data_IF_497568539013
#
_entry.id   IF_497568539013
#
_cell.length_a   1.000
_cell.length_b   1.000
_cell.length_c   1.000
_cell.angle_alpha   90.00
_cell.angle_beta   90.00
_cell.angle_gamma   90.00
#
_symmetry.space_group_name_H-M   'P 1'
#
loop_
_entity.id
_entity.type
_entity.pdbx_description
1 polymer ?
#
# COMPACT_ATOMS: atom_id res chain seq x y z
N UNK A 1 -58.19 -9.97 -49.10
CA UNK A 1 -57.16 -10.43 -48.77
C UNK A 1 -56.18 -9.16 -49.07
N UNK A 2 -56.28 -7.47 -48.42
CA UNK A 2 -55.50 -6.35 -48.11
C UNK A 2 -55.32 -5.61 -46.83
N UNK A 3 -55.36 -6.41 -45.81
CA UNK A 3 -55.68 -5.37 -44.49
C UNK A 3 -54.28 -5.95 -43.33
N UNK A 4 -53.29 -7.17 -43.77
CA UNK A 4 -52.77 -8.02 -42.99
C UNK A 4 -51.12 -7.03 -42.86
N UNK A 5 -51.02 -6.11 -44.03
CA UNK A 5 -49.51 -5.74 -44.56
C UNK A 5 -49.01 -4.63 -43.64
N UNK A 6 -50.40 -3.89 -42.58
CA UNK A 6 -49.74 -2.98 -42.04
C UNK A 6 -50.12 -2.78 -40.82
N UNK A 7 -49.96 -4.13 -39.87
CA UNK A 7 -50.11 -4.09 -38.35
C UNK A 7 -48.91 -4.53 -37.77
N UNK A 8 -47.89 -4.87 -38.86
CA UNK A 8 -47.06 -5.61 -38.07
C UNK A 8 -45.53 -4.68 -37.78
N UNK A 9 -45.55 -3.75 -38.79
CA UNK A 9 -44.42 -2.73 -38.39
C UNK A 9 -45.03 -1.53 -37.28
N UNK A 10 -45.91 -1.10 -36.57
CA UNK A 10 -46.50 -0.68 -35.78
C UNK A 10 -46.40 -1.59 -34.38
N UNK A 11 -46.33 -2.79 -34.52
CA UNK A 11 -46.33 -3.45 -33.14
C UNK A 11 -44.79 -3.49 -33.40
N UNK A 12 -43.71 -3.56 -33.82
CA UNK A 12 -42.25 -3.29 -33.58
C UNK A 12 -41.86 -2.45 -33.28
N UNK A 13 -42.24 -0.87 -33.31
CA UNK A 13 -41.72 0.15 -32.96
C UNK A 13 -42.34 0.41 -31.78
N UNK A 14 -43.90 0.15 -31.13
CA UNK A 14 -44.11 0.21 -30.12
C UNK A 14 -43.10 -0.59 -29.21
N UNK A 15 -42.85 -1.82 -29.21
CA UNK A 15 -42.55 -2.67 -28.29
C UNK A 15 -40.79 -2.03 -28.31
N UNK A 16 -40.18 -1.66 -29.77
CA UNK A 16 -38.69 -0.70 -29.51
C UNK A 16 -39.09 0.22 -28.38
N UNK A 17 -40.10 1.05 -28.34
CA UNK A 17 -39.78 2.19 -27.62
C UNK A 17 -40.01 1.56 -26.20
N UNK A 18 -41.09 0.70 -25.97
CA UNK A 18 -40.91 0.19 -24.33
C UNK A 18 -39.59 -0.65 -24.03
N UNK A 19 -39.13 -1.21 -24.98
CA UNK A 19 -37.88 -1.51 -24.42
C UNK A 19 -36.44 -0.19 -24.01
N UNK A 20 -36.52 0.53 -24.82
CA UNK A 20 -35.61 1.46 -25.28
C UNK A 20 -35.94 2.77 -23.63
N UNK A 21 -37.20 2.50 -23.23
CA UNK A 21 -37.69 3.40 -21.78
C UNK A 21 -37.90 2.63 -20.46
N UNK A 22 -37.81 1.19 -20.83
CA UNK A 22 -37.28 0.33 -19.49
C UNK A 22 -35.77 0.36 -19.44
N UNK A 23 -34.79 0.41 -20.32
CA UNK A 23 -33.24 0.64 -20.46
C UNK A 23 -33.00 1.78 -19.57
N UNK A 24 -33.46 3.37 -20.21
CA UNK A 24 -33.28 4.38 -19.49
C UNK A 24 -33.66 4.37 -18.23
N UNK A 25 -34.67 3.88 -17.53
CA UNK A 25 -35.28 3.87 -16.20
C UNK A 25 -34.41 2.91 -15.38
N UNK A 26 -33.86 2.27 -15.81
CA UNK A 26 -32.90 0.82 -15.25
C UNK A 26 -31.56 2.04 -15.26
N UNK A 27 -30.83 2.59 -16.29
CA UNK A 27 -29.91 3.43 -16.29
C UNK A 27 -29.64 4.57 -15.23
N UNK A 28 -30.96 5.16 -15.15
CA UNK A 28 -31.58 6.14 -13.76
C UNK A 28 -30.78 5.62 -12.80
N UNK A 29 -31.90 4.38 -12.58
CA UNK A 29 -31.69 4.18 -11.03
C UNK A 29 -30.26 3.71 -10.91
N UNK A 30 -29.80 3.07 -11.49
CA UNK A 30 -28.20 2.79 -11.09
C UNK A 30 -27.26 3.70 -10.85
N UNK A 31 -27.56 4.65 -11.45
CA UNK A 31 -27.16 6.07 -11.32
C UNK A 31 -27.46 6.58 -10.03
N UNK A 32 -28.45 6.17 -9.08
CA UNK A 32 -29.21 6.91 -8.04
C UNK A 32 -28.83 5.91 -6.87
N UNK A 33 -28.66 4.94 -7.33
CA UNK A 33 -27.99 3.90 -6.19
C UNK A 33 -26.46 4.07 -6.16
N UNK A 34 -25.79 3.93 -7.54
CA UNK A 34 -24.41 4.81 -7.05
C UNK A 34 -23.86 5.79 -6.54
N UNK A 35 -25.04 6.70 -6.38
CA UNK A 35 -25.09 8.28 -5.69
C UNK A 35 -25.30 8.22 -4.45
N UNK A 36 -26.38 7.23 -4.08
CA UNK A 36 -26.93 7.12 -2.82
C UNK A 36 -25.61 5.91 -1.82
N UNK A 37 -24.77 5.11 -2.74
CA UNK A 37 -23.32 4.47 -2.24
C UNK A 37 -22.58 5.13 -1.68
N UNK A 38 -22.40 6.51 -2.57
CA UNK A 38 -20.81 7.30 -2.56
C UNK A 38 -21.35 8.14 -1.37
N UNK A 39 -22.88 8.57 -1.31
CA UNK A 39 -23.38 9.53 -0.28
C UNK A 39 -23.13 8.84 1.04
N UNK A 40 -23.66 7.61 1.37
CA UNK A 40 -23.33 6.56 2.64
C UNK A 40 -21.80 6.39 3.19
N UNK A 41 -20.93 6.40 2.04
CA UNK A 41 -19.22 5.77 1.99
C UNK A 41 -18.81 7.51 2.36
N UNK A 42 -19.20 8.65 2.59
CA UNK A 42 -18.96 10.06 2.44
C UNK A 42 -19.40 10.15 4.39
N UNK A 43 -20.68 9.89 4.56
CA UNK A 43 -21.03 10.11 5.79
C UNK A 43 -20.51 9.11 6.69
N UNK A 44 -20.29 7.91 6.48
CA UNK A 44 -19.48 6.83 7.46
C UNK A 44 -17.88 7.34 7.18
N UNK A 45 -17.17 8.21 6.29
CA UNK A 45 -15.79 8.16 6.70
C UNK A 45 -16.02 9.73 7.18
N UNK A 46 -16.54 10.16 7.55
CA UNK A 46 -16.79 11.45 8.42
C UNK A 46 -16.84 11.18 9.92
N UNK A 47 -18.03 9.85 10.39
CA UNK A 47 -17.53 9.39 11.47
C UNK A 47 -16.40 8.40 11.84
N UNK A 48 -15.79 7.72 10.95
CA UNK A 48 -14.61 7.83 11.43
C UNK A 48 -13.24 8.92 11.63
N UNK A 49 -13.51 10.02 11.18
CA UNK A 49 -12.52 11.03 11.51
C UNK A 49 -12.42 11.80 12.76
N UNK A 50 -13.36 11.32 13.73
CA UNK A 50 -13.44 11.64 15.17
C UNK A 50 -13.37 10.89 16.16
N UNK A 51 -12.33 9.72 16.19
CA UNK A 51 -11.34 9.15 16.54
C UNK A 51 -9.92 9.37 16.94
N UNK A 52 -10.01 9.92 17.48
CA UNK A 52 -8.41 10.58 18.50
C UNK A 52 -7.63 11.58 17.68
N UNK A 53 -8.07 12.63 17.81
CA UNK A 53 -7.00 14.40 17.28
C UNK A 53 -6.41 14.15 18.74
N UNK A 54 -5.91 13.34 19.23
CA UNK A 54 -4.30 13.15 19.87
C UNK A 54 -3.31 13.12 19.23
N UNK A 55 -2.51 14.83 19.00
CA UNK A 55 -1.02 14.59 18.79
C UNK A 55 -0.15 13.82 19.31
N UNK A 56 -0.28 12.27 18.51
CA UNK A 56 0.63 11.39 18.91
C UNK A 56 2.05 11.40 17.87
N UNK A 57 3.07 12.52 18.57
CA UNK A 57 3.87 13.02 17.50
C UNK A 57 5.11 11.55 17.20
N UNK A 58 4.87 11.17 16.04
CA UNK A 58 5.96 10.15 16.19
C UNK A 58 7.09 10.82 16.35
N UNK A 59 7.73 10.39 17.46
CA UNK A 59 9.11 11.23 17.88
C UNK A 59 10.35 9.58 17.48
N UNK A 60 11.64 10.31 17.60
CA UNK A 60 13.13 9.65 16.54
C UNK A 60 13.06 8.88 15.71
N UNK A 61 11.98 9.68 14.63
CA UNK A 61 12.30 9.53 13.24
C UNK A 61 13.83 10.10 12.25
N UNK A 62 14.65 9.08 12.17
CA UNK A 62 15.73 9.68 11.65
C UNK A 62 15.63 9.90 10.44
N UNK A 63 16.18 11.12 9.95
CA UNK A 63 16.00 11.50 8.57
C UNK A 63 17.25 11.27 7.83
N UNK A 64 18.05 10.49 6.76
CA UNK A 64 18.78 9.99 5.98
C UNK A 64 20.21 11.62 6.09
N UNK A 65 21.03 11.43 5.66
CA UNK A 65 21.74 12.64 5.48
C UNK A 65 22.01 13.00 3.87
N UNK A 66 22.35 11.54 3.08
CA UNK A 66 22.76 11.25 1.87
C UNK A 66 23.59 12.17 1.40
N UNK A 67 24.63 12.18 2.40
CA UNK A 67 25.83 12.74 2.08
C UNK A 67 27.08 11.82 2.55
N UNK A 68 26.60 10.88 2.49
CA UNK A 68 27.75 10.01 2.74
C UNK A 68 27.46 9.61 0.93
N UNK A 69 29.29 8.15 0.95
CA UNK A 69 29.77 7.16 -0.21
C UNK A 69 28.22 6.40 -0.32
N UNK A 70 27.80 5.94 -1.41
CA UNK A 70 27.23 5.04 -1.73
C UNK A 70 27.40 3.37 -1.29
N UNK A 71 26.76 2.93 -0.84
CA UNK A 71 27.17 1.67 0.04
C UNK A 71 27.38 0.49 -1.12
N UNK A 72 27.60 -0.69 -1.46
CA UNK A 72 27.73 -1.42 -1.94
C UNK A 72 26.23 -2.53 -2.00
N UNK A 73 25.55 -3.05 -2.49
CA UNK A 73 24.70 -4.07 -2.14
C UNK A 73 24.61 -4.76 -1.22
N UNK A 74 25.79 -5.72 -0.78
CA UNK A 74 25.94 -6.26 0.30
C UNK A 74 25.84 -5.85 1.32
N UNK A 75 26.62 -4.67 1.49
CA UNK A 75 26.79 -3.43 2.62
C UNK A 75 25.11 -3.09 3.35
N UNK A 76 24.31 -2.70 1.99
CA UNK A 76 23.23 -2.26 2.00
C UNK A 76 22.38 -3.70 2.65
N UNK A 77 22.15 -4.59 2.30
CA UNK A 77 21.41 -6.06 2.81
C UNK A 77 21.83 -5.93 4.30
N UNK A 78 23.42 -6.20 4.29
CA UNK A 78 23.54 -6.54 5.71
C UNK A 78 23.18 -5.06 6.65
N UNK A 79 23.40 -4.24 6.33
CA UNK A 79 22.68 -3.01 7.57
C UNK A 79 21.37 -2.95 7.67
N UNK A 80 20.23 -3.00 6.60
CA UNK A 80 19.26 -2.71 6.19
C UNK A 80 18.48 -4.17 6.90
N UNK A 81 18.57 -5.26 6.66
CA UNK A 81 17.84 -6.62 7.10
C UNK A 81 17.73 -6.86 8.03
N UNK A 82 18.34 -6.35 8.97
CA UNK A 82 18.01 -6.54 10.60
C UNK A 82 16.44 -5.65 11.13
N UNK A 83 16.21 -4.29 10.16
CA UNK A 83 15.38 -3.85 10.56
C UNK A 83 14.40 -4.33 9.99
N UNK A 84 14.16 -5.00 8.67
CA UNK A 84 13.11 -5.87 8.20
C UNK A 84 12.40 -6.93 8.51
N UNK A 85 11.13 -7.03 8.56
CA UNK A 85 10.28 -8.00 9.13
C UNK A 85 9.23 -8.90 8.80
N UNK A 86 8.83 -10.14 8.85
CA UNK A 86 7.39 -10.38 8.38
C UNK A 86 6.44 -9.78 9.53
N UNK A 87 4.71 -9.65 8.76
CA UNK A 87 4.03 -9.15 9.52
C UNK A 87 3.27 -10.17 8.97
N UNK A 88 2.13 -10.54 10.17
CA UNK A 88 1.19 -12.06 10.21
C UNK A 88 -0.14 -11.11 10.61
N UNK A 89 -1.38 -11.44 10.33
CA UNK A 89 -2.53 -11.06 11.02
C UNK A 89 -3.16 -12.47 10.94
N UNK A 90 -4.18 -12.40 12.03
CA UNK A 90 -5.00 -13.10 12.73
C UNK A 90 -6.11 -14.55 11.79
N UNK A 91 -6.18 -13.18 10.33
CA UNK A 91 -6.63 -14.02 9.01
C UNK A 91 -6.00 -14.62 7.91
N UNK A 92 -4.62 -14.63 8.42
CA UNK A 92 -3.49 -15.17 7.39
C UNK A 92 -3.18 -14.33 6.32
N UNK A 93 -3.25 -13.31 6.55
CA UNK A 93 -2.87 -12.27 5.79
C UNK A 93 -1.13 -12.17 6.28
N UNK A 94 -0.39 -12.10 5.25
CA UNK A 94 1.19 -12.02 5.78
C UNK A 94 1.22 -10.87 4.59
N UNK A 95 2.45 -10.16 4.85
CA UNK A 95 3.20 -9.08 4.48
C UNK A 95 5.06 -8.60 4.92
N UNK A 96 5.54 -7.74 4.81
CA UNK A 96 6.76 -7.69 5.11
C UNK A 96 6.18 -5.92 6.09
N UNK A 97 7.23 -5.58 6.63
CA UNK A 97 7.15 -4.36 7.81
C UNK A 97 9.10 -4.28 8.31
N UNK A 98 8.90 -2.87 8.63
CA UNK A 98 10.17 -2.14 8.52
C UNK A 98 10.42 -1.14 10.11
N UNK A 99 11.08 -1.31 10.82
CA UNK A 99 11.27 0.29 11.58
C UNK A 99 11.71 1.12 11.01
N UNK A 100 11.18 2.24 11.69
CA UNK A 100 11.83 3.52 11.40
C UNK A 100 11.98 4.40 12.58
N UNK A 101 12.21 4.05 13.66
CA UNK A 101 13.00 4.30 14.98
C UNK A 101 13.27 3.08 15.98
N UNK A 102 14.12 3.09 16.69
CA UNK A 102 14.77 2.64 17.66
C UNK A 102 13.48 2.23 18.70
N UNK A 103 12.54 2.99 19.34
CA UNK A 103 10.99 2.50 19.93
C UNK A 103 10.11 1.87 19.35
N UNK A 104 10.71 0.84 18.21
CA UNK A 104 9.50 -0.11 17.46
C UNK A 104 8.31 0.22 17.08
N UNK A 105 8.29 1.89 16.25
CA UNK A 105 7.65 2.29 15.60
C UNK A 105 8.04 1.60 13.86
N UNK A 106 6.97 0.89 13.46
CA UNK A 106 6.78 0.62 12.02
C UNK A 106 6.14 0.84 11.40
N UNK A 107 6.74 0.68 9.95
CA UNK A 107 5.99 0.95 8.68
C UNK A 107 5.24 -0.25 7.97
N UNK A 108 4.09 -0.37 7.42
CA UNK A 108 3.87 -1.45 6.09
C UNK A 108 2.71 -1.03 5.11
N UNK A 109 2.19 -1.71 4.36
CA UNK A 109 0.74 -1.74 3.37
C UNK A 109 -0.32 -1.44 4.75
N UNK A 110 -1.52 -0.48 3.96
CA UNK A 110 -2.15 -0.98 4.81
C UNK A 110 -3.47 -2.10 4.66
N UNK A 111 -3.17 -2.36 3.06
CA UNK A 111 -4.02 -4.17 3.01
C UNK A 111 -3.36 -5.46 3.68
N UNK A 112 -2.40 -5.26 4.32
CA UNK A 112 -1.66 -5.96 5.17
C UNK A 112 -1.94 -6.29 6.63
N UNK A 113 -1.87 -4.79 7.03
CA UNK A 113 -2.36 -4.56 8.66
C UNK A 113 -3.86 -4.10 8.64
N UNK A 114 -4.51 -3.63 7.69
CA UNK A 114 -6.03 -3.27 8.16
C UNK A 114 -5.40 -1.63 9.24
N UNK A 115 -7.03 -1.72 10.23
CA UNK A 115 -7.04 -1.08 11.19
C UNK A 115 -6.85 -1.67 12.26
N UNK A 116 -6.30 -2.79 12.67
CA UNK A 116 -6.20 -3.23 14.02
C UNK A 116 -5.05 -4.12 14.14
N UNK A 117 -4.17 -3.91 15.33
CA UNK A 117 -3.88 -4.08 15.99
C UNK A 117 -3.02 -5.55 16.63
N UNK A 118 -4.58 -6.44 16.30
CA UNK A 118 -4.72 -7.57 16.85
C UNK A 118 -3.22 -8.94 15.84
N UNK A 119 -2.24 -7.98 15.06
CA UNK A 119 -1.23 -9.41 14.46
C UNK A 119 0.42 -9.11 15.45
N UNK A 120 1.01 -9.86 14.61
CA UNK A 120 2.38 -9.76 14.77
C UNK A 120 3.65 -9.84 14.26
N UNK A 121 4.66 -9.76 14.36
CA UNK A 121 5.70 -9.11 13.31
C UNK A 121 6.60 -10.59 13.91
N UNK A 122 7.73 -11.65 13.13
CA UNK A 122 8.56 -11.89 13.16
C UNK A 122 9.66 -11.31 12.46
N UNK A 123 10.63 -11.06 13.35
CA UNK A 123 11.53 -10.48 13.17
C UNK A 123 12.84 -11.59 12.47
N UNK A 124 13.98 -11.04 11.88
CA UNK A 124 15.20 -11.78 10.93
C UNK A 124 15.29 -12.77 11.79
N UNK A 125 15.61 -12.83 13.10
CA UNK A 125 16.07 -13.64 14.15
C UNK A 125 15.55 -14.99 14.66
N UNK A 126 13.78 -15.09 14.45
CA UNK A 126 12.39 -15.54 14.44
C UNK A 126 11.73 -15.49 15.52
N UNK A 127 12.57 -13.76 16.27
CA UNK A 127 11.50 -13.74 17.16
C UNK A 127 10.61 -13.02 17.26
N UNK A 128 9.79 -13.35 17.58
CA UNK A 128 8.19 -12.86 17.26
C UNK A 128 7.33 -11.96 18.36
N UNK A 129 6.73 -10.61 17.78
CA UNK A 129 6.30 -9.49 18.92
C UNK A 129 5.24 -9.34 18.38
N UNK A 130 4.23 -8.50 19.58
CA UNK A 130 2.77 -8.15 19.12
C UNK A 130 2.96 -6.63 18.79
N UNK A 131 1.77 -6.54 17.56
CA UNK A 131 1.01 -5.05 17.17
C UNK A 131 0.10 -4.80 18.60
N UNK A 132 0.92 -3.68 19.14
CA UNK A 132 0.41 -3.22 20.22
C UNK A 132 -0.31 -2.00 19.91
N UNK A 133 -0.21 -1.04 18.71
CA UNK A 133 -0.96 0.11 18.23
C UNK A 133 -0.79 0.37 17.03
N UNK A 134 -1.77 0.81 16.44
CA UNK A 134 -1.84 1.14 15.41
C UNK A 134 -2.06 2.69 14.93
N UNK A 135 -0.75 3.09 15.02
CA UNK A 135 -0.32 5.14 15.08
C UNK A 135 -1.62 5.97 14.26
N UNK A 136 -1.11 5.53 13.17
CA UNK A 136 -1.80 5.87 11.76
C UNK A 136 -2.09 5.20 10.44
N UNK A 137 -3.27 5.25 9.82
CA UNK A 137 -3.20 4.44 8.39
C UNK A 137 -3.94 5.06 7.63
N UNK A 138 -3.80 5.13 6.50
CA UNK A 138 -4.60 5.40 5.21
C UNK A 138 -5.28 4.32 3.96
N UNK A 139 -5.96 4.14 3.84
CA UNK A 139 -6.38 3.06 2.92
C UNK A 139 -6.33 3.32 1.90
N UNK A 140 -6.61 4.47 1.38
CA UNK A 140 -6.28 5.33 0.02
C UNK A 140 -5.36 5.52 -0.46
N UNK A 141 -3.85 5.58 0.16
CA UNK A 141 -2.66 6.07 0.40
C UNK A 141 -1.80 4.56 0.43
N UNK A 142 -2.74 3.68 0.88
CA UNK A 142 -2.27 2.28 1.26
C UNK A 142 -0.95 2.04 2.20
N UNK A 143 -1.11 2.53 3.53
CA UNK A 143 0.09 2.84 4.20
C UNK A 143 -0.82 2.51 5.90
N UNK A 144 0.09 2.25 6.48
CA UNK A 144 0.11 1.85 8.10
C UNK A 144 1.45 1.77 8.98
N UNK A 145 0.96 3.19 10.24
CA UNK A 145 2.14 3.34 11.24
C UNK A 145 1.60 2.33 12.46
N UNK A 146 2.46 1.67 12.77
CA UNK A 146 1.68 0.75 13.94
C UNK A 146 3.37 0.75 15.04
N UNK A 147 3.12 0.43 16.17
CA UNK A 147 3.96 0.01 17.49
C UNK A 147 3.79 -1.21 17.22
N UNK A 148 5.07 -1.77 17.76
CA UNK A 148 5.43 -3.48 18.18
C UNK A 148 6.03 -3.16 19.81
N UNK A 149 5.18 -4.32 19.83
CA UNK A 149 5.42 -4.83 21.97
C UNK A 149 6.69 -5.10 21.96
N UNK A 150 8.11 -4.40 21.62
CA UNK A 150 9.30 -4.40 22.59
C UNK A 150 9.79 -3.58 23.05
N UNK A 151 10.36 -3.79 23.85
CA UNK A 151 11.37 -2.86 25.12
C UNK A 151 12.29 -2.73 24.98
N UNK A 152 13.40 -3.53 23.94
CA UNK A 152 14.38 -3.00 23.29
C UNK A 152 14.62 -2.34 22.57
N UNK A 153 15.83 -1.71 21.90
CA UNK A 153 16.31 -0.62 21.02
C UNK A 153 16.01 -2.01 20.04
N UNK A 154 15.76 -1.42 19.01
CA UNK A 154 15.65 -2.31 17.59
C UNK A 154 16.60 -1.52 16.71
N UNK A 155 17.07 -2.04 15.69
CA UNK A 155 17.60 -1.80 14.36
C UNK A 155 16.33 -1.15 13.42
N UNK A 156 16.47 -0.14 12.94
CA UNK A 156 15.74 0.77 12.12
C UNK A 156 16.34 1.24 10.79
N UNK A 157 15.42 1.87 10.03
CA UNK A 157 16.06 2.70 8.70
C UNK A 157 15.85 4.04 8.99
N UNK A 158 16.86 4.72 8.46
CA UNK A 158 16.41 6.48 8.14
C UNK A 158 15.99 6.46 7.41
N UNK A 159 14.86 7.64 6.81
CA UNK A 159 14.04 8.04 6.29
C UNK A 159 15.02 9.50 4.90
N UNK A 160 14.61 8.98 3.57
CA UNK A 160 15.51 9.73 3.07
C UNK A 160 14.70 11.16 3.11
N UNK A 161 15.77 11.67 3.00
CA UNK A 161 14.89 13.54 2.36
C UNK A 161 14.67 13.97 0.97
N UNK A 162 15.62 13.43 0.18
CA UNK A 162 15.19 13.32 -0.73
C UNK A 162 14.71 13.01 -1.84
N UNK A 163 13.59 13.17 -2.61
CA UNK A 163 12.66 12.91 -3.31
C UNK A 163 13.65 12.03 -4.56
N UNK A 164 12.48 11.04 -5.17
CA UNK A 164 13.55 10.28 -5.93
C UNK A 164 13.71 10.56 -7.42
N UNK A 165 14.73 10.37 -7.96
CA UNK A 165 15.05 10.38 -9.28
C UNK A 165 14.99 9.14 -10.64
N UNK A 166 14.10 9.83 -11.24
CA UNK A 166 14.05 8.90 -12.60
C UNK A 166 15.38 7.98 -12.68
N UNK A 167 15.44 7.02 -12.88
CA UNK A 167 16.92 6.48 -13.11
C UNK A 167 17.74 6.16 -11.73
N UNK A 168 17.86 6.27 -11.09
CA UNK A 168 17.95 6.28 -9.73
C UNK A 168 18.47 4.71 -8.91
N UNK A 169 19.01 3.99 -8.87
CA UNK A 169 19.56 2.85 -7.75
C UNK A 169 18.60 2.67 -6.72
N UNK A 170 17.67 1.29 -6.84
CA UNK A 170 16.58 0.93 -6.23
C UNK A 170 16.84 -0.06 -5.36
N UNK A 171 16.99 -0.58 -3.85
CA UNK A 171 16.77 -1.91 -3.74
C UNK A 171 15.61 -1.98 -2.85
N UNK A 172 15.21 -3.36 -2.58
CA UNK A 172 13.78 -3.91 -1.97
C UNK A 172 14.39 -4.91 -1.03
N UNK A 173 14.05 -4.79 -0.15
CA UNK A 173 14.33 -5.74 1.40
C UNK A 173 12.22 -6.31 1.82
N UNK A 174 12.40 -6.80 1.26
CA UNK A 174 11.10 -7.77 1.99
C UNK A 174 10.81 -8.98 2.87
N UNK A 175 10.06 -9.76 2.95
CA UNK A 175 9.87 -11.17 3.49
C UNK A 175 8.93 -12.16 3.01
N UNK A 176 9.25 -12.27 1.42
CA UNK A 176 8.18 -13.00 0.85
C UNK A 176 7.95 -14.48 1.56
N UNK A 177 6.85 -14.94 1.69
CA UNK A 177 5.95 -16.27 1.94
C UNK A 177 6.79 -15.93 3.79
N UNK A 178 7.07 -15.02 4.23
CA UNK A 178 7.00 -15.34 6.13
C UNK A 178 8.76 -16.59 5.93
N UNK A 179 9.39 -16.66 5.05
CA UNK A 179 10.38 -17.19 5.56
C UNK A 179 11.74 -16.16 5.37
N UNK A 180 12.88 -16.36 5.02
CA UNK A 180 14.16 -15.34 4.74
C UNK A 180 13.33 -13.97 4.22
N UNK A 181 13.81 -12.63 4.65
CA UNK A 181 14.30 -11.23 3.87
C UNK A 181 14.93 -11.92 2.49
N UNK A 182 14.18 -11.48 1.55
CA UNK A 182 14.78 -11.50 0.28
C UNK A 182 15.20 -10.11 0.10
N UNK A 183 16.47 -10.01 -1.35
CA UNK A 183 16.75 -8.67 -1.69
C UNK A 183 16.70 -8.90 -3.32
N UNK A 184 16.03 -7.49 -3.39
CA UNK A 184 15.97 -7.12 -5.04
C UNK A 184 16.69 -5.53 -5.18
N UNK A 185 17.54 -5.73 -6.86
CA UNK A 185 17.67 -4.79 -6.95
C UNK A 185 17.02 -4.20 -8.54
N UNK A 186 17.37 -2.65 -8.38
CA UNK A 186 16.68 -2.09 -10.37
C UNK A 186 17.17 -0.78 -9.97
N UNK A 187 16.01 -0.13 -10.93
CA UNK A 187 16.00 1.26 -10.59
C UNK A 187 14.37 1.92 -10.42
N UNK A 188 14.68 3.06 -9.90
CA UNK A 188 13.41 4.08 -10.25
C UNK A 188 12.97 4.22 -11.92
N UNK A 189 11.78 4.09 -12.21
CA UNK A 189 11.30 3.73 -13.13
C UNK A 189 10.25 5.28 -13.80
N UNK A 190 9.62 5.67 -12.75
CA UNK A 190 8.81 6.65 -13.06
C UNK A 190 8.14 7.24 -11.77
N UNK A 191 7.58 8.44 -11.50
CA UNK A 191 7.28 8.84 -10.40
C UNK A 191 5.80 9.02 -10.70
N UNK A 192 4.45 8.75 -10.28
CA UNK A 192 2.98 9.02 -10.37
C UNK A 192 2.37 9.50 -9.09
N UNK A 193 2.69 11.02 -9.15
CA UNK A 193 1.63 11.02 -7.83
C UNK A 193 2.54 10.57 -6.70
N UNK A 194 1.68 9.71 -5.75
CA UNK A 194 2.40 8.63 -4.88
C UNK A 194 3.28 7.83 -4.73
N UNK A 195 2.78 7.27 -6.11
CA UNK A 195 3.69 5.61 -6.91
C UNK A 195 5.01 6.22 -6.89
N UNK A 196 5.46 5.24 -6.75
CA UNK A 196 7.52 5.05 -7.35
C UNK A 196 6.81 4.44 -8.30
N UNK A 197 7.23 3.53 -9.38
CA UNK A 197 7.03 2.78 -10.64
C UNK A 197 8.71 2.17 -10.87
N UNK A 198 9.03 1.05 -10.60
CA UNK A 198 10.66 0.13 -10.06
C UNK A 198 10.47 -0.75 -11.09
N UNK A 199 11.77 -1.10 -11.69
CA UNK A 199 12.19 -2.05 -11.97
C UNK A 199 12.90 -3.36 -11.19
N UNK A 200 12.36 -2.57 -10.04
CA UNK A 200 13.09 -3.93 -9.04
C UNK A 200 11.97 -5.37 -9.02
N UNK A 201 12.43 -5.98 -8.89
CA UNK A 201 11.29 -7.61 -8.79
C UNK A 201 10.86 -7.63 -7.21
N UNK A 202 9.45 -7.41 -7.42
CA UNK A 202 8.55 -7.75 -6.13
C UNK A 202 7.54 -9.07 -5.74
N UNK A 203 8.19 -10.02 -5.45
CA UNK A 203 7.31 -11.45 -4.88
C UNK A 203 6.07 -11.19 -4.35
N UNK A 204 4.85 -12.31 -4.19
CA UNK A 204 4.16 -11.84 -3.24
C UNK A 204 4.54 -12.43 -1.78
N UNK A 205 3.77 -11.10 -0.61
CA UNK A 205 4.17 -11.74 0.79
C UNK A 205 5.64 -10.19 0.82
N UNK A 206 6.49 -9.50 -0.11
CA UNK A 206 7.21 -8.56 -0.15
C UNK A 206 6.40 -7.64 0.41
N UNK A 207 5.21 -7.45 -0.18
CA UNK A 207 4.23 -6.00 0.09
C UNK A 207 4.63 -5.21 1.74
N UNK A 208 4.14 -4.00 1.81
CA UNK A 208 5.00 -3.28 3.09
C UNK A 208 6.60 -3.65 3.28
N UNK A 209 7.38 -4.16 2.83
CA UNK A 209 8.93 -3.84 2.24
C UNK A 209 9.26 -2.74 2.59
N UNK A 210 10.61 -2.39 2.77
CA UNK A 210 11.61 -0.82 2.46
C UNK A 210 11.95 -1.22 0.77
N UNK A 211 11.67 -0.05 0.15
CA UNK A 211 12.22 0.28 -0.43
C UNK A 211 13.23 1.06 -0.45
N UNK A 212 14.75 1.07 -0.86
CA UNK A 212 15.89 1.84 -0.77
C UNK A 212 16.51 2.57 -1.74
N UNK A 213 17.29 3.49 -1.00
CA UNK A 213 18.28 4.06 -2.17
C UNK A 213 19.60 3.66 -2.20
N UNK A 214 20.53 4.18 -2.89
CA UNK A 214 21.99 3.33 -2.64
C UNK A 214 23.00 3.81 -1.33
N UNK A 215 21.99 4.66 -0.53
CA UNK A 215 22.63 5.13 1.11
C UNK A 215 21.84 4.06 2.30
N UNK A 216 20.95 3.37 1.92
CA UNK A 216 20.05 2.42 2.40
C UNK A 216 19.48 3.70 3.12
N UNK A 217 19.03 4.68 2.82
CA UNK A 217 17.28 5.22 3.09
C UNK A 217 16.36 4.86 2.62
N UNK A 218 15.09 4.81 3.71
CA UNK A 218 14.09 4.32 2.75
C UNK A 218 13.52 5.60 2.03
N UNK A 219 13.08 5.40 0.67
CA UNK A 219 12.36 6.31 -0.60
C UNK A 219 11.08 5.46 -0.83
N UNK A 220 10.65 4.32 -0.38
CA UNK A 220 9.15 4.05 -0.55
C UNK A 220 8.58 2.96 0.08
N UNK A 221 7.70 2.71 -0.02
CA UNK A 221 7.35 0.90 0.67
C UNK A 221 7.01 0.00 -0.36
N UNK A 222 7.19 -0.99 -0.07
CA UNK A 222 7.11 -2.03 -1.89
C UNK A 222 5.88 -2.45 -1.51
N UNK A 223 4.89 -2.38 -2.83
CA UNK A 223 3.40 -2.70 -3.36
C UNK A 223 3.59 -3.77 -4.10
N UNK A 224 3.01 -5.16 -4.07
CA UNK A 224 2.77 -5.82 -4.98
C UNK A 224 2.15 -5.53 -6.13
N UNK A 225 2.66 -5.55 -7.31
CA UNK A 225 1.86 -5.37 -8.74
C UNK A 225 0.46 -5.22 -8.92
N UNK A 226 0.10 -4.34 -9.80
CA UNK A 226 -1.30 -4.11 -9.85
C UNK A 226 -1.12 -5.13 -11.14
N UNK A 227 -2.45 -6.15 -10.28
CA UNK A 227 -2.47 -7.62 -11.53
C UNK A 227 -3.22 -7.43 -12.77
N UNK A 228 -3.69 -6.88 -13.39
CA UNK A 228 -4.05 -6.39 -14.56
C UNK A 228 -3.81 -5.32 -15.60
N UNK A 229 -2.32 -5.80 -15.84
CA UNK A 229 -0.77 -4.90 -16.55
C UNK A 229 -0.29 -6.49 -17.38
N UNK A 230 -0.38 -6.09 -18.89
CA UNK A 230 0.35 -7.14 -19.29
C UNK A 230 1.82 -7.04 -19.19
N UNK A 231 2.23 -6.44 -18.16
CA UNK A 231 3.98 -5.72 -18.55
C UNK A 231 3.55 -6.01 -16.50
N UNK A 232 5.15 -6.48 -16.37
CA UNK A 232 5.45 -6.82 -14.72
C UNK A 232 5.81 -5.24 -14.34
N UNK A 233 4.89 -4.47 -13.48
CA UNK A 233 4.83 -3.55 -13.17
C UNK A 233 4.68 -3.50 -11.76
N UNK A 234 6.28 -3.11 -11.37
CA UNK A 234 6.05 -3.14 -9.97
C UNK A 234 6.05 -1.88 -9.55
N UNK A 235 5.46 -1.57 -7.84
CA UNK A 235 5.15 -0.22 -7.35
C UNK A 235 5.69 -0.11 -5.85
N UNK A 236 6.30 1.13 -5.47
CA UNK A 236 5.95 1.24 -3.89
C UNK A 236 5.54 2.26 -3.58
N UNK A 237 5.14 2.77 -2.61
CA UNK A 237 4.18 4.02 -2.08
C UNK A 237 5.23 4.97 -1.91
N UNK A 238 5.29 6.47 -2.12
CA UNK A 238 6.47 7.22 -1.62
C UNK A 238 6.53 7.33 -0.29
N UNK A 239 7.62 7.34 0.10
CA UNK A 239 7.63 7.37 1.65
C UNK A 239 7.28 8.80 1.98
N UNK A 240 7.36 10.05 1.02
CA UNK A 240 7.05 11.24 1.77
C UNK A 240 5.82 11.59 1.91
N UNK A 241 4.75 10.96 1.22
CA UNK A 241 3.28 10.67 1.42
C UNK A 241 2.86 10.17 3.11
N UNK A 242 3.71 9.64 3.59
CA UNK A 242 3.38 9.13 5.10
C UNK A 242 3.85 10.94 6.30
N UNK A 243 2.50 11.13 7.25
CA UNK A 243 2.88 11.95 7.83
C UNK A 243 3.95 11.43 9.26
N UNK A 244 5.33 11.59 8.59
CA UNK A 244 6.50 11.08 9.42
C UNK A 244 6.93 12.24 9.98
#
# INVERSE_FOLDING_TARGET
MRLQRFVLPLLCSVLLCFLMASCSSRRSRMRQQHRREMRDRRNSNDDSNQLGNGKTSISGIVRGSNNGKALSPEEIYRRCNPAVFTVKMPDRTQGSGFFINESGVAVTNYHVLGASARGYVILADNRAYQIVEVLKANQELDYAIFRVGISDKVPFLPISRKDVVIGEKAYAIGSPQGVNNTFSQGIVSQKRGHLIQISVPIDHGSSGGALLNEYGEVIGITAAGVENSNADLNFAIDIHMLPL
#
